data_IF_099768200507
#
_entry.id   IF_099768200507
#
_cell.length_a   1.000
_cell.length_b   1.000
_cell.length_c   1.000
_cell.angle_alpha   90.00
_cell.angle_beta   90.00
_cell.angle_gamma   90.00
#
_symmetry.space_group_name_H-M   'P 1'
#
loop_
_entity.id
_entity.type
_entity.pdbx_description
1 polymer ?
#
# COMPACT_ATOMS: atom_id res chain seq x y z
N UNK A 1 24.98 -4.30 12.88
CA UNK A 1 24.70 -5.22 12.10
C UNK A 1 25.51 -6.06 11.10
N UNK A 2 26.45 -6.67 11.87
CA UNK A 2 27.29 -7.39 10.59
C UNK A 2 26.51 -8.79 9.81
N UNK A 3 27.15 -8.59 8.64
CA UNK A 3 26.85 -9.04 7.39
C UNK A 3 27.90 -10.41 6.89
N UNK A 4 28.60 -10.74 8.31
CA UNK A 4 29.48 -11.76 8.24
C UNK A 4 28.87 -13.10 8.39
N UNK A 5 28.92 -14.00 7.58
CA UNK A 5 28.40 -15.60 7.73
C UNK A 5 29.30 -16.28 9.03
N UNK A 6 30.27 -15.79 9.94
CA UNK A 6 30.79 -16.31 10.91
C UNK A 6 30.05 -16.21 12.51
N UNK A 7 29.07 -14.88 11.82
CA UNK A 7 28.09 -14.19 13.37
C UNK A 7 28.25 -12.69 13.32
N UNK A 8 27.44 -12.53 14.54
CA UNK A 8 27.39 -11.33 14.56
C UNK A 8 28.68 -10.24 15.39
N UNK A 9 29.59 -9.60 14.45
CA UNK A 9 30.63 -9.01 14.77
C UNK A 9 30.52 -7.21 14.46
N UNK A 10 31.57 -6.80 15.10
CA UNK A 10 31.57 -5.38 14.55
C UNK A 10 31.99 -4.70 13.50
N UNK A 11 31.59 -4.48 12.16
CA UNK A 11 32.57 -3.86 10.93
C UNK A 11 32.02 -2.53 10.83
N UNK A 12 33.23 -1.52 11.18
CA UNK A 12 33.47 -0.25 11.08
C UNK A 12 32.91 -0.04 9.65
N UNK A 13 33.36 -0.56 8.65
CA UNK A 13 33.84 -0.24 7.41
C UNK A 13 32.09 -0.59 6.81
N UNK A 14 31.39 -1.72 7.21
CA UNK A 14 29.94 -1.79 6.53
C UNK A 14 28.58 -1.92 7.65
N UNK A 15 29.14 -1.42 8.66
CA UNK A 15 28.50 -1.20 9.82
C UNK A 15 27.50 0.39 9.87
N UNK A 16 26.21 0.65 10.77
CA UNK A 16 25.91 1.51 10.91
C UNK A 16 27.25 2.55 12.14
N UNK A 17 27.67 3.51 11.97
CA UNK A 17 28.34 4.48 12.53
C UNK A 17 27.45 5.38 13.29
N UNK A 18 27.48 5.67 14.52
CA UNK A 18 27.04 6.93 15.41
C UNK A 18 27.40 8.19 14.55
N UNK A 19 26.50 8.76 14.37
CA UNK A 19 26.42 10.50 13.66
C UNK A 19 26.25 11.38 14.87
N UNK A 20 27.51 11.90 15.42
CA UNK A 20 27.87 12.67 16.18
C UNK A 20 26.88 13.88 16.01
N UNK A 21 26.03 13.86 16.54
CA UNK A 21 24.73 15.35 16.27
C UNK A 21 24.73 15.69 18.15
N UNK A 22 25.58 16.94 17.86
CA UNK A 22 25.54 18.02 19.24
C UNK A 22 24.16 18.12 19.89
N UNK A 23 23.19 17.61 20.02
CA UNK A 23 22.05 18.53 21.03
C UNK A 23 22.59 19.58 21.91
N UNK A 24 21.99 20.95 21.33
CA UNK A 24 22.32 21.90 22.03
C UNK A 24 21.23 22.67 22.10
N UNK A 25 20.95 23.27 23.93
CA UNK A 25 19.76 23.53 24.20
C UNK A 25 19.08 23.11 25.12
N UNK A 26 18.20 23.25 26.52
CA UNK A 26 17.49 22.92 27.16
C UNK A 26 16.56 21.52 26.92
N UNK A 27 16.62 20.95 27.52
CA UNK A 27 15.81 19.84 27.40
C UNK A 27 14.25 20.04 27.62
N UNK A 28 13.27 19.80 26.81
CA UNK A 28 11.92 20.29 26.96
C UNK A 28 11.55 18.94 26.66
N UNK A 29 10.17 19.22 27.37
CA UNK A 29 9.49 18.07 26.89
C UNK A 29 7.95 18.92 26.57
N UNK A 30 8.34 18.70 25.04
CA UNK A 30 7.13 20.18 24.20
C UNK A 30 7.12 19.01 22.92
N UNK A 31 6.15 19.03 22.71
CA UNK A 31 5.34 18.48 21.17
C UNK A 31 6.19 19.30 20.02
N UNK A 32 6.97 19.31 18.64
CA UNK A 32 7.68 20.62 18.12
C UNK A 32 5.76 20.52 17.17
N UNK A 33 5.71 21.96 16.60
CA UNK A 33 4.70 22.55 15.93
C UNK A 33 4.37 21.83 14.29
N UNK A 34 5.31 21.11 14.23
CA UNK A 34 5.11 19.57 12.71
C UNK A 34 4.32 19.17 13.00
N UNK A 35 3.96 18.27 14.72
CA UNK A 35 3.38 17.41 15.23
C UNK A 35 2.23 17.78 14.65
N UNK A 36 1.41 19.24 15.01
CA UNK A 36 -0.10 19.31 14.81
C UNK A 36 -0.67 19.10 13.10
N UNK A 37 0.38 18.87 12.18
CA UNK A 37 0.11 18.59 11.35
C UNK A 37 -0.33 17.01 10.88
N UNK A 38 -1.14 16.66 10.75
CA UNK A 38 -1.59 15.33 10.53
C UNK A 38 -1.79 14.37 9.62
N UNK A 39 -2.36 15.56 8.66
CA UNK A 39 -2.98 15.27 7.36
C UNK A 39 -1.73 15.34 6.04
N UNK A 40 -1.01 16.32 6.15
CA UNK A 40 -0.56 16.26 4.62
C UNK A 40 0.07 15.13 4.10
N UNK A 41 1.23 13.95 4.91
CA UNK A 41 1.44 12.71 4.84
C UNK A 41 0.72 11.76 4.04
N UNK A 42 -0.14 12.18 4.79
CA UNK A 42 -1.65 10.60 4.48
C UNK A 42 -2.00 11.21 3.09
N UNK A 43 -2.25 12.87 2.96
CA UNK A 43 -2.99 13.21 1.89
C UNK A 43 -1.92 13.19 0.44
N UNK A 44 -0.61 13.84 0.93
CA UNK A 44 0.95 13.13 -0.32
C UNK A 44 0.46 11.93 -0.36
N UNK A 45 0.51 10.94 0.35
CA UNK A 45 0.08 9.30 -0.33
C UNK A 45 -0.84 9.17 -1.30
N UNK A 46 -2.03 9.66 -1.08
CA UNK A 46 -3.58 9.64 -2.04
C UNK A 46 -3.04 10.10 -3.36
N UNK A 47 -2.32 11.30 -3.01
CA UNK A 47 -2.37 11.72 -4.49
C UNK A 47 -0.80 11.29 -5.21
N UNK A 48 -0.45 10.25 -4.78
CA UNK A 48 0.45 9.41 -5.09
C UNK A 48 0.52 8.65 -5.43
N UNK A 49 -0.87 7.89 -5.48
CA UNK A 49 -1.68 6.80 -5.94
C UNK A 49 -2.06 6.58 -7.17
N UNK A 50 -1.87 5.37 -7.99
CA UNK A 50 -2.63 5.13 -9.12
C UNK A 50 -3.87 4.89 -8.95
N UNK A 51 -5.19 4.81 -10.23
CA UNK A 51 -6.46 5.22 -9.77
C UNK A 51 -6.60 3.41 -9.15
N UNK A 52 -6.14 2.34 -10.27
CA UNK A 52 -6.14 1.19 -8.74
C UNK A 52 -5.59 1.19 -7.45
N UNK A 53 -4.65 1.72 -7.15
CA UNK A 53 -4.48 1.79 -5.82
C UNK A 53 -5.57 2.59 -4.92
N UNK A 54 -5.92 3.68 -5.32
CA UNK A 54 -6.74 4.52 -5.09
C UNK A 54 -8.17 3.74 -4.31
N UNK A 55 -8.38 2.91 -5.59
CA UNK A 55 -9.49 2.17 -5.29
C UNK A 55 -9.69 0.49 -4.42
N UNK A 56 -8.17 0.47 -4.18
CA UNK A 56 -7.94 -0.62 -2.96
C UNK A 56 -8.22 0.22 -1.82
N UNK A 57 -7.79 1.78 -1.65
CA UNK A 57 -7.56 2.30 -0.34
C UNK A 57 -8.82 2.44 0.58
N UNK A 58 -9.80 3.01 -0.93
CA UNK A 58 -11.33 3.10 -0.76
C UNK A 58 -11.99 1.72 -0.38
N UNK A 59 -11.65 0.44 -1.37
CA UNK A 59 -12.27 -0.81 -0.70
C UNK A 59 -11.89 -1.13 0.28
N UNK A 60 -10.69 -1.07 1.09
CA UNK A 60 -10.59 -1.22 2.30
C UNK A 60 -11.19 -0.48 3.10
N UNK A 61 -10.88 1.10 2.79
CA UNK A 61 -11.89 1.62 4.44
C UNK A 61 -13.10 0.98 4.42
N UNK A 62 -14.07 1.07 2.92
CA UNK A 62 -15.39 0.71 3.16
C UNK A 62 -15.51 -0.58 4.04
N UNK A 63 -14.55 -1.80 3.80
CA UNK A 63 -14.40 -3.09 4.34
C UNK A 63 -14.68 -2.69 5.73
N UNK A 64 -13.92 -2.51 6.13
CA UNK A 64 -13.41 -1.92 7.84
C UNK A 64 -14.51 -1.26 8.39
N UNK A 65 -15.05 -0.24 7.67
CA UNK A 65 -15.91 0.52 8.26
C UNK A 65 -17.60 -0.21 8.29
N UNK A 66 -17.41 -1.03 7.08
CA UNK A 66 -18.81 -1.64 7.13
C UNK A 66 -19.22 -2.20 8.29
N UNK A 67 -18.11 -2.75 8.88
CA UNK A 67 -17.77 -4.12 10.48
C UNK A 67 -18.32 -2.81 11.28
N UNK A 68 -18.47 -1.85 11.61
CA UNK A 68 -18.15 -0.94 12.96
C UNK A 68 -20.13 -0.37 12.87
N UNK A 69 -20.54 -0.97 13.66
CA UNK A 69 -22.21 -0.96 14.30
C UNK A 69 -22.30 0.39 14.63
N UNK A 70 -21.37 0.99 15.71
CA UNK A 70 -21.78 2.27 15.72
C UNK A 70 -21.67 3.27 14.64
N UNK A 71 -22.92 3.88 14.33
CA UNK A 71 -22.77 4.75 12.86
C UNK A 71 -21.68 6.18 13.39
N UNK A 72 -22.10 6.96 14.49
CA UNK A 72 -21.15 7.91 14.99
C UNK A 72 -19.87 7.40 14.55
N UNK A 73 -19.38 6.44 14.82
CA UNK A 73 -17.85 5.83 14.35
C UNK A 73 -17.49 6.40 12.95
N UNK A 74 -18.41 5.87 12.12
CA UNK A 74 -18.26 5.87 10.43
C UNK A 74 -18.62 7.25 10.38
N UNK A 75 -19.26 8.28 11.04
CA UNK A 75 -19.38 9.44 10.21
C UNK A 75 -18.04 10.34 10.79
N UNK A 76 -17.75 10.16 11.92
CA UNK A 76 -16.33 10.73 12.45
C UNK A 76 -15.26 10.16 11.47
N UNK A 77 -15.05 9.05 11.03
CA UNK A 77 -14.18 8.67 10.48
C UNK A 77 -13.89 9.41 8.73
N UNK A 78 -15.30 9.51 8.23
CA UNK A 78 -15.47 10.22 6.81
C UNK A 78 -14.97 11.51 7.09
N UNK A 79 -15.10 12.27 8.24
CA UNK A 79 -14.99 13.56 8.60
C UNK A 79 -13.35 13.66 8.78
N UNK A 80 -12.41 12.35 9.49
CA UNK A 80 -11.21 12.56 8.94
C UNK A 80 -10.48 12.65 7.95
N UNK A 81 -11.00 11.50 6.92
CA UNK A 81 -10.94 11.40 5.54
C UNK A 81 -10.94 12.60 4.38
N UNK A 82 -12.04 13.54 4.90
CA UNK A 82 -12.16 14.92 4.46
C UNK A 82 -11.15 15.76 4.74
N UNK A 83 -10.02 15.61 5.72
CA UNK A 83 -8.93 15.73 5.62
C UNK A 83 -7.84 15.87 5.23
N UNK A 84 -7.75 14.23 4.99
CA UNK A 84 -7.02 14.03 3.86
C UNK A 84 -6.82 14.19 2.49
N UNK A 85 -8.68 14.21 1.96
CA UNK A 85 -9.26 14.23 0.75
C UNK A 85 -10.35 14.57 0.47
N UNK A 86 -11.03 15.23 -0.65
CA UNK A 86 -12.26 15.43 -0.29
C UNK A 86 -12.98 13.91 -1.09
N UNK A 87 -12.49 13.79 -2.19
CA UNK A 87 -12.33 12.35 -3.01
C UNK A 87 -12.29 11.04 -2.55
N UNK A 88 -11.39 10.93 -1.50
CA UNK A 88 -11.64 10.02 -0.64
C UNK A 88 -12.95 9.82 0.32
N UNK A 89 -12.95 10.50 0.91
CA UNK A 89 -14.07 10.48 1.91
C UNK A 89 -15.10 10.31 1.54
N UNK A 90 -15.43 10.81 -0.23
CA UNK A 90 -16.60 11.15 -0.66
C UNK A 90 -16.87 9.60 -1.63
N UNK A 91 -15.56 8.88 -1.87
CA UNK A 91 -15.90 7.35 -2.02
C UNK A 91 -16.19 6.52 -1.20
N UNK A 92 -15.71 6.68 0.01
CA UNK A 92 -15.91 6.00 0.75
C UNK A 92 -16.93 5.97 1.39
N UNK A 93 -17.72 7.84 1.64
CA UNK A 93 -19.36 7.13 1.81
C UNK A 93 -20.28 7.11 0.73
N UNK A 94 -19.69 6.77 -0.20
CA UNK A 94 -20.59 6.26 -1.47
C UNK A 94 -20.59 5.02 -1.22
N UNK A 95 -19.47 4.20 -1.03
CA UNK A 95 -19.45 2.85 -0.90
C UNK A 95 -20.11 2.62 0.12
N UNK A 96 -20.37 2.95 1.41
CA UNK A 96 -21.25 3.11 3.16
C UNK A 96 -22.89 3.28 2.67
N UNK A 97 -22.94 3.96 1.66
CA UNK A 97 -24.60 4.35 1.35
C UNK A 97 -24.18 5.85 2.34
N UNK A 98 -23.87 6.62 2.49
CA UNK A 98 -23.35 7.97 3.92
C UNK A 98 -23.19 8.99 2.98
N UNK A 99 -23.28 9.10 2.24
CA UNK A 99 -23.28 10.61 1.29
C UNK A 99 -23.62 11.85 2.33
N UNK A 100 -22.69 12.41 2.35
CA UNK A 100 -22.92 13.73 3.36
C UNK A 100 -23.61 13.63 4.85
N UNK A 101 -22.88 12.64 5.27
CA UNK A 101 -22.93 12.32 6.80
C UNK A 101 -21.28 12.03 7.33
N UNK A 102 -20.98 12.86 6.35
CA UNK A 102 -19.77 13.16 7.21
C UNK A 102 -19.34 14.03 8.37
N UNK A 103 -19.03 13.78 9.73
CA UNK A 103 -18.61 14.39 10.58
C UNK A 103 -17.27 15.63 10.54
N UNK A 104 -17.25 16.49 10.02
CA UNK A 104 -15.68 16.83 9.92
C UNK A 104 -15.44 17.60 11.34
N UNK A 105 -14.45 17.53 12.09
CA UNK A 105 -13.38 18.39 12.74
C UNK A 105 -12.49 19.17 12.16
N UNK A 106 -12.58 20.22 12.28
CA UNK A 106 -10.95 21.54 11.61
C UNK A 106 -9.89 20.78 12.42
N UNK A 107 -8.59 19.76 11.31
CA UNK A 107 -7.99 20.05 11.87
C UNK A 107 -7.02 21.54 12.29
N UNK A 108 -6.10 21.01 13.76
CA UNK A 108 -5.11 21.90 14.12
C UNK A 108 -4.31 22.86 12.88
N UNK A 109 -3.95 21.99 11.91
CA UNK A 109 -2.94 22.35 10.70
C UNK A 109 -3.98 21.98 9.42
N UNK A 110 -4.28 22.70 8.50
CA UNK A 110 -4.69 22.02 7.39
C UNK A 110 -3.66 21.40 7.19
N UNK A 111 -4.15 20.58 6.37
CA UNK A 111 -3.18 19.64 5.14
C UNK A 111 -2.58 20.52 3.94
N UNK A 112 -1.08 20.33 3.49
CA UNK A 112 -0.29 21.16 2.45
C UNK A 112 -1.26 20.87 1.35
N UNK A 113 -1.22 21.69 -0.16
CA UNK A 113 -2.01 22.10 -1.25
C UNK A 113 -0.30 21.37 -1.79
N UNK A 114 0.46 22.17 -1.47
CA UNK A 114 1.67 22.73 -2.22
C UNK A 114 2.78 21.43 -3.06
N UNK A 115 2.35 19.85 -1.85
CA UNK A 115 3.18 18.91 -1.77
C UNK A 115 2.89 17.87 -3.07
N UNK A 116 3.96 17.57 -4.37
CA UNK A 116 3.90 17.44 -5.40
C UNK A 116 3.76 15.72 -5.87
N UNK A 117 2.82 14.98 -5.78
CA UNK A 117 2.90 13.59 -6.15
C UNK A 117 4.11 13.02 -5.84
N UNK A 118 4.56 11.77 -5.48
CA UNK A 118 5.30 11.30 -5.57
C UNK A 118 5.32 9.70 -6.47
N UNK A 119 6.15 9.40 -7.45
CA UNK A 119 5.92 8.36 -8.32
C UNK A 119 6.34 7.14 -7.23
N UNK A 120 7.89 7.57 -6.62
CA UNK A 120 8.44 6.44 -5.53
C UNK A 120 7.55 5.83 -4.37
N UNK A 121 5.81 6.48 -4.47
CA UNK A 121 5.06 6.12 -3.52
C UNK A 121 3.95 5.18 -3.76
N UNK A 122 3.88 4.67 -5.04
CA UNK A 122 3.00 3.66 -6.27
C UNK A 122 4.16 2.69 -5.87
N UNK A 123 3.71 1.78 -5.66
CA UNK A 123 3.77 0.02 -6.23
C UNK A 123 3.93 0.04 -7.13
N UNK A 124 2.88 -0.14 -8.31
CA UNK A 124 2.12 0.24 -9.48
C UNK A 124 3.40 0.88 -10.57
N UNK A 125 3.81 2.26 -10.09
CA UNK A 125 4.27 3.12 -10.95
C UNK A 125 6.10 2.85 -11.05
N UNK A 126 6.11 2.35 -9.75
CA UNK A 126 7.57 1.94 -9.59
C UNK A 126 8.10 0.15 -9.77
N UNK A 127 7.29 -0.55 -10.03
CA UNK A 127 7.07 -2.08 -10.60
C UNK A 127 7.90 -2.23 -11.69
N UNK A 128 9.02 -3.20 -11.23
CA UNK A 128 9.68 -4.03 -12.35
C UNK A 128 8.28 -3.87 -13.64
N UNK A 129 8.97 -3.90 -14.89
CA UNK A 129 8.08 -4.08 -16.17
C UNK A 129 8.46 -5.61 -16.59
N UNK A 130 8.65 -6.23 -15.63
CA UNK A 130 9.08 -7.83 -16.10
C UNK A 130 8.01 -9.33 -15.23
N UNK A 131 7.93 -9.85 -15.51
CA UNK A 131 7.34 -11.30 -15.29
C UNK A 131 8.36 -12.34 -14.43
N UNK A 132 9.53 -11.86 -14.81
CA UNK A 132 10.79 -12.23 -14.17
C UNK A 132 10.88 -13.09 -12.27
N UNK A 133 11.59 -13.71 -11.99
CA UNK A 133 10.33 -14.36 -10.88
C UNK A 133 9.50 -14.64 -10.08
N UNK A 134 8.20 -14.65 -11.07
CA UNK A 134 6.82 -14.65 -10.77
C UNK A 134 6.88 -16.24 -11.29
N UNK A 135 5.44 -16.42 -10.39
CA UNK A 135 5.08 -18.05 -10.28
C UNK A 135 3.44 -17.15 -11.16
N UNK A 136 3.00 -17.92 -12.14
CA UNK A 136 1.54 -17.32 -12.99
C UNK A 136 0.85 -18.90 -12.42
N UNK A 137 0.16 -18.79 -11.93
CA UNK A 137 -0.90 -20.07 -11.77
C UNK A 137 -2.08 -19.91 -13.10
N UNK A 138 -2.22 -21.13 -13.48
CA UNK A 138 -2.94 -21.29 -14.56
C UNK A 138 -3.74 -22.38 -14.21
N UNK A 139 -5.51 -21.98 -14.03
CA UNK A 139 -6.63 -23.20 -13.77
C UNK A 139 -6.76 -23.67 -15.26
N UNK A 140 -6.73 -25.16 -15.19
CA UNK A 140 -7.24 -26.19 -16.43
C UNK A 140 -8.19 -27.31 -15.42
N UNK A 141 -9.03 -27.34 -16.88
CA UNK A 141 -10.39 -28.53 -16.53
C UNK A 141 -10.08 -29.65 -17.57
N UNK A 142 -10.85 -30.52 -17.50
CA UNK A 142 -10.97 -31.48 -18.62
C UNK A 142 -10.79 -30.77 -20.17
N UNK A 143 -9.96 -31.52 -21.08
CA UNK A 143 -10.03 -30.65 -22.58
C UNK A 143 -9.56 -29.58 -22.50
N UNK A 144 -8.79 -29.24 -21.80
CA UNK A 144 -7.69 -28.36 -21.76
C UNK A 144 -6.40 -28.73 -23.20
N UNK A 145 -6.39 -27.65 -24.28
CA UNK A 145 -5.15 -28.04 -25.21
C UNK A 145 -4.44 -28.09 -24.52
N UNK A 146 -3.08 -28.90 -24.98
CA UNK A 146 -1.72 -29.61 -24.22
C UNK A 146 -0.84 -28.60 -25.36
N UNK A 147 -0.94 -28.05 -26.31
CA UNK A 147 -0.28 -27.32 -27.20
C UNK A 147 0.02 -25.97 -26.94
N UNK A 148 -1.51 -25.36 -26.49
CA UNK A 148 -1.33 -23.74 -26.13
C UNK A 148 -0.81 -23.86 -24.82
N UNK A 149 -1.04 -24.99 -23.74
CA UNK A 149 -0.67 -24.90 -22.66
C UNK A 149 0.84 -25.47 -22.21
N UNK A 150 1.87 -26.00 -23.97
CA UNK A 150 2.95 -26.08 -23.76
C UNK A 150 3.55 -24.31 -24.55
N UNK A 151 2.75 -24.12 -25.36
CA UNK A 151 3.11 -23.02 -26.06
C UNK A 151 3.11 -21.55 -24.62
N UNK A 152 2.60 -21.27 -23.46
CA UNK A 152 2.41 -20.73 -22.59
C UNK A 152 3.56 -21.01 -21.78
N UNK A 153 3.68 -22.30 -21.28
CA UNK A 153 4.81 -22.44 -21.08
C UNK A 153 6.03 -22.42 -21.20
N UNK A 154 6.57 -22.37 -22.23
CA UNK A 154 7.76 -22.00 -23.17
C UNK A 154 7.50 -20.29 -23.07
N UNK A 155 6.42 -19.87 -23.36
CA UNK A 155 6.83 -18.48 -23.05
C UNK A 155 6.76 -17.54 -21.80
N UNK A 156 6.22 -18.18 -21.24
CA UNK A 156 6.39 -17.89 -19.59
C UNK A 156 7.76 -18.19 -18.64
N UNK A 157 8.25 -19.63 -19.31
CA UNK A 157 9.81 -19.59 -18.79
C UNK A 157 10.58 -18.91 -19.59
N UNK A 158 10.52 -18.57 -20.86
CA UNK A 158 11.50 -17.42 -21.51
C UNK A 158 11.52 -15.87 -20.77
N UNK A 159 10.38 -15.78 -20.34
CA UNK A 159 10.25 -14.34 -19.39
C UNK A 159 10.80 -14.83 -18.22
N UNK A 160 11.33 -15.58 -17.93
CA UNK A 160 12.14 -16.07 -16.60
C UNK A 160 11.12 -16.05 -15.48
N UNK A 161 9.87 -16.46 -15.39
CA UNK A 161 8.80 -16.58 -14.83
C UNK A 161 8.57 -18.12 -14.98
N UNK A 162 7.67 -18.69 -13.29
CA UNK A 162 7.49 -20.42 -13.60
C UNK A 162 5.75 -20.20 -13.80
N UNK A 163 5.21 -21.07 -14.32
CA UNK A 163 4.39 -21.73 -14.59
C UNK A 163 3.85 -22.70 -13.60
N UNK A 164 2.94 -22.52 -13.14
CA UNK A 164 2.00 -23.75 -11.78
C UNK A 164 0.54 -23.91 -12.33
N UNK A 165 0.46 -25.58 -12.59
CA UNK A 165 -0.91 -25.95 -13.19
C UNK A 165 -1.83 -25.50 -12.10
N UNK A 166 -3.27 -25.32 -11.91
CA UNK A 166 -4.11 -25.64 -11.18
C UNK A 166 -5.06 -26.53 -11.50
N UNK A 167 -5.46 -27.67 -11.24
CA UNK A 167 -6.92 -28.65 -11.60
C UNK A 167 -7.64 -28.85 -10.11
N UNK A 168 -9.15 -29.16 -10.43
CA UNK A 168 -9.85 -29.27 -9.83
C UNK A 168 -9.44 -30.64 -8.51
N UNK A 169 -8.82 -31.42 -9.23
CA UNK A 169 -8.72 -32.96 -8.82
C UNK A 169 -6.73 -32.89 -8.81
N UNK A 170 -6.48 -33.61 -7.60
CA UNK A 170 -5.51 -34.11 -7.35
C UNK A 170 -4.45 -34.74 -8.15
N UNK A 171 -5.21 -35.85 -9.22
CA UNK A 171 -5.19 -36.41 -10.29
C UNK A 171 -4.53 -35.54 -11.70
N UNK A 172 -4.84 -34.45 -11.92
CA UNK A 172 -4.96 -33.19 -12.83
C UNK A 172 -6.75 -33.11 -13.44
N UNK A 173 -5.99 -33.01 -15.05
CA UNK A 173 -7.16 -33.26 -15.87
C UNK A 173 -6.89 -34.29 -17.11
N UNK A 174 -7.73 -34.32 -17.78
CA UNK A 174 -7.68 -35.33 -18.55
C UNK A 174 -7.97 -34.41 -20.33
#
# INVERSE_FOLDING_TARGET
NSLDPSGPREDAARGFTTFADPDCGAKLRARPESFADHFTQARLFWLSMTKPEQDHIVNGFAFELAKVETIAVRRRMLGQLENVHADLAGQVAAALGMEGQAERVPPAVEAASDVPPSAALSLIEKAPQSIRGRKIGVLVTDGADDRLLDALRKRITAEGARMVLVAPKVGGVT
#
